data_IF_111775550350
#
_entry.id   IF_111775550350
#
_cell.length_a   1.000
_cell.length_b   1.000
_cell.length_c   1.000
_cell.angle_alpha   90.00
_cell.angle_beta   90.00
_cell.angle_gamma   90.00
#
_symmetry.space_group_name_H-M   'P 1'
#
loop_
_entity.id
_entity.type
_entity.pdbx_description
1 polymer ?
#
# COMPACT_ATOMS: atom_id res chain seq x y z
N UNK A 1 12.97 -1.13 17.31
CA UNK A 1 11.82 0.66 16.33
C UNK A 1 10.91 0.46 18.19
N UNK A 2 10.76 1.85 17.95
CA UNK A 2 9.51 2.72 18.82
C UNK A 2 8.82 3.44 17.86
N UNK A 3 8.05 3.17 18.29
CA UNK A 3 6.50 4.05 17.91
C UNK A 3 6.01 5.01 18.40
N UNK A 4 6.11 5.86 17.94
CA UNK A 4 5.59 7.13 19.07
C UNK A 4 3.99 7.25 18.31
N UNK A 5 2.84 7.45 19.18
CA UNK A 5 1.46 7.59 18.33
C UNK A 5 1.16 8.94 18.80
N UNK A 6 0.33 9.41 18.48
CA UNK A 6 -0.63 10.99 18.61
C UNK A 6 0.69 11.63 18.67
N UNK A 7 1.04 12.28 18.05
CA UNK A 7 1.70 13.15 17.17
C UNK A 7 0.87 13.96 16.51
N UNK A 8 0.80 15.50 17.25
CA UNK A 8 0.09 16.57 16.25
C UNK A 8 0.88 17.18 16.27
N UNK A 9 0.71 17.65 14.55
CA UNK A 9 1.11 18.51 13.39
C UNK A 9 0.00 18.94 13.16
N UNK A 10 0.68 21.12 12.79
CA UNK A 10 -0.28 21.96 11.99
C UNK A 10 -0.27 21.23 10.47
N UNK A 11 -1.01 22.08 10.04
CA UNK A 11 -1.93 22.21 8.69
C UNK A 11 0.07 22.74 8.11
N UNK A 12 0.45 22.08 6.52
CA UNK A 12 1.23 22.35 6.23
C UNK A 12 2.83 22.28 7.02
N UNK A 13 2.71 21.41 8.14
CA UNK A 13 4.07 20.71 8.65
C UNK A 13 5.27 20.46 8.11
N UNK A 14 6.08 20.62 8.26
CA UNK A 14 7.74 20.00 6.99
C UNK A 14 8.21 18.83 7.97
N UNK A 15 8.95 18.37 7.79
CA UNK A 15 9.90 17.04 8.20
C UNK A 15 10.72 17.76 9.50
N UNK A 16 11.06 18.65 9.56
CA UNK A 16 11.58 19.36 10.85
C UNK A 16 10.63 19.65 12.33
N UNK A 17 9.48 19.46 12.08
CA UNK A 17 8.12 19.35 12.40
C UNK A 17 8.05 18.06 13.41
N UNK A 18 8.18 17.11 12.44
CA UNK A 18 8.12 15.83 12.94
C UNK A 18 9.05 15.17 13.79
N UNK A 19 10.63 15.68 13.26
CA UNK A 19 12.02 15.48 14.08
C UNK A 19 11.78 16.37 15.39
N UNK A 20 11.57 17.40 15.74
CA UNK A 20 11.12 17.76 16.92
C UNK A 20 10.27 17.32 17.73
N UNK A 21 9.43 16.74 17.09
CA UNK A 21 8.35 16.28 17.85
C UNK A 21 8.95 14.56 18.23
N UNK A 22 9.56 14.39 17.56
CA UNK A 22 10.26 12.88 18.02
C UNK A 22 10.98 12.74 19.40
N UNK A 23 12.19 14.26 18.78
CA UNK A 23 13.07 14.56 20.37
C UNK A 23 12.47 14.91 21.74
N UNK A 24 11.63 15.12 20.68
CA UNK A 24 10.95 15.84 22.24
C UNK A 24 10.12 14.70 23.19
N UNK A 25 9.29 13.89 22.18
CA UNK A 25 8.85 12.58 23.44
C UNK A 25 9.33 11.92 23.42
N UNK A 26 11.16 11.34 22.97
CA UNK A 26 11.74 10.38 23.35
C UNK A 26 12.78 11.04 23.98
N UNK A 27 13.15 12.65 24.47
CA UNK A 27 13.71 13.26 25.52
C UNK A 27 15.61 12.88 24.43
N UNK A 28 15.77 12.68 23.11
CA UNK A 28 17.39 12.37 22.65
C UNK A 28 17.59 13.36 22.13
N UNK A 29 18.45 13.82 21.87
CA UNK A 29 19.00 14.52 20.77
C UNK A 29 18.74 14.41 19.28
N UNK A 30 19.36 13.15 19.22
CA UNK A 30 19.47 12.51 17.46
C UNK A 30 18.25 11.18 17.73
N UNK A 31 18.26 10.49 16.20
CA UNK A 31 18.03 9.14 16.16
C UNK A 31 18.44 8.48 14.90
N UNK A 32 18.97 7.42 14.83
CA UNK A 32 19.01 7.01 13.05
C UNK A 32 18.07 7.33 11.73
N UNK A 33 16.98 6.88 12.08
CA UNK A 33 15.98 7.18 10.94
C UNK A 33 14.55 7.36 11.51
N UNK A 34 13.65 7.80 10.85
CA UNK A 34 11.95 7.67 11.25
C UNK A 34 11.18 7.15 10.03
N UNK A 35 10.07 6.46 9.88
CA UNK A 35 9.28 6.41 8.91
C UNK A 35 7.59 6.59 9.74
N UNK A 36 6.88 7.44 8.99
CA UNK A 36 5.15 7.66 9.11
C UNK A 36 4.76 6.19 8.61
N UNK A 37 3.97 5.88 9.95
CA UNK A 37 3.42 4.69 10.25
C UNK A 37 2.02 5.02 10.29
N UNK A 38 1.99 6.41 10.30
CA UNK A 38 -0.12 6.44 9.91
C UNK A 38 -0.22 8.11 9.85
N UNK A 39 -0.92 8.58 9.65
CA UNK A 39 -1.58 10.15 9.36
C UNK A 39 -2.76 10.22 9.04
N UNK A 40 -3.26 10.88 9.95
CA UNK A 40 -4.79 10.95 9.79
C UNK A 40 -5.70 12.98 10.14
N UNK A 41 -6.54 13.48 9.69
CA UNK A 41 -6.97 14.59 9.83
C UNK A 41 -7.85 14.25 11.31
N UNK A 42 -7.58 15.02 11.83
CA UNK A 42 -8.63 15.48 13.26
C UNK A 42 -9.26 16.70 13.04
N UNK A 43 -10.62 16.84 12.75
CA UNK A 43 -11.09 18.04 11.98
C UNK A 43 -12.58 17.77 13.22
N UNK A 44 -12.64 17.06 14.30
CA UNK A 44 -13.67 17.18 15.08
C UNK A 44 -13.97 18.49 15.96
N UNK A 45 -13.01 19.76 16.10
CA UNK A 45 -12.71 21.32 16.23
C UNK A 45 -12.63 22.04 14.78
N UNK A 46 -13.66 22.94 14.35
CA UNK A 46 -13.33 23.41 13.04
C UNK A 46 -12.23 24.49 13.10
N UNK A 47 -12.32 25.09 14.28
CA UNK A 47 -11.52 25.79 14.70
C UNK A 47 -9.80 25.18 15.07
N UNK A 48 -9.64 24.20 14.89
CA UNK A 48 -8.52 23.37 15.54
C UNK A 48 -8.32 22.22 14.52
N UNK A 49 -8.65 22.51 12.96
CA UNK A 49 -7.96 21.28 12.16
C UNK A 49 -6.18 21.18 12.28
N UNK A 50 -6.38 19.71 12.90
CA UNK A 50 -4.28 19.59 12.55
C UNK A 50 -4.70 17.77 12.57
N UNK A 51 -3.30 17.34 11.99
CA UNK A 51 -3.24 16.15 11.37
C UNK A 51 -2.29 15.39 13.31
N UNK A 52 -3.07 14.21 13.07
CA UNK A 52 -2.41 13.23 14.27
C UNK A 52 -1.81 12.22 13.26
N UNK A 53 -0.17 12.22 14.25
CA UNK A 53 0.34 11.16 13.38
C UNK A 53 0.85 10.04 14.19
N UNK A 54 1.41 9.03 13.63
CA UNK A 54 1.87 7.36 14.05
C UNK A 54 3.67 7.91 13.70
N UNK A 55 4.68 7.54 14.10
CA UNK A 55 5.99 7.41 13.38
C UNK A 55 6.64 6.80 14.03
N UNK A 56 7.46 5.62 13.14
CA UNK A 56 8.48 4.87 13.75
C UNK A 56 10.09 4.88 13.56
N UNK A 57 10.62 4.79 14.96
CA UNK A 57 12.02 5.65 15.04
C UNK A 57 13.01 4.59 15.39
N UNK A 58 14.04 4.45 14.91
CA UNK A 58 15.41 3.85 15.32
C UNK A 58 16.34 4.48 15.83
N UNK A 59 16.84 3.67 16.90
CA UNK A 59 17.08 5.00 17.64
C UNK A 59 18.74 3.97 17.94
N UNK A 60 18.99 2.95 18.00
CA UNK A 60 19.75 2.20 18.72
C UNK A 60 19.79 1.52 19.81
N UNK A 61 19.09 2.03 21.11
CA UNK A 61 18.65 2.37 22.04
C UNK A 61 17.94 2.09 22.65
N UNK A 62 16.79 1.45 22.10
CA UNK A 62 15.14 1.32 21.78
C UNK A 62 14.67 1.49 24.11
N UNK A 63 15.25 0.54 23.73
CA UNK A 63 14.97 -0.42 25.26
C UNK A 63 15.52 0.62 26.21
N UNK A 64 16.68 1.40 26.50
CA UNK A 64 17.27 2.41 27.61
C UNK A 64 16.41 3.55 27.42
N UNK A 65 15.63 3.81 26.31
CA UNK A 65 14.84 4.92 26.08
C UNK A 65 13.43 4.98 26.56
N UNK A 66 12.94 3.82 26.60
CA UNK A 66 11.39 3.76 26.80
C UNK A 66 11.52 3.17 28.38
N UNK A 67 12.56 3.12 28.89
CA UNK A 67 12.90 2.37 30.61
C UNK A 67 12.82 4.00 31.17
N UNK A 68 13.04 4.90 30.17
CA UNK A 68 13.09 6.74 30.76
C UNK A 68 11.82 7.60 30.08
N UNK A 69 11.42 6.98 29.79
CA UNK A 69 9.77 7.32 28.74
C UNK A 69 8.48 6.97 29.03
N UNK A 70 7.83 7.27 30.48
CA UNK A 70 6.98 6.51 30.78
C UNK A 70 5.73 7.25 29.98
N UNK A 71 5.07 6.57 28.81
CA UNK A 71 3.96 7.28 28.23
C UNK A 71 3.43 6.31 27.41
N UNK A 72 2.21 6.05 27.97
CA UNK A 72 1.21 5.16 27.04
C UNK A 72 1.18 5.42 25.35
N UNK A 73 1.27 6.73 24.59
CA UNK A 73 2.02 6.70 22.79
C UNK A 73 3.03 6.38 22.89
N UNK A 74 3.80 5.78 23.56
CA UNK A 74 5.29 5.23 22.93
C UNK A 74 5.50 4.24 23.45
N UNK A 75 5.70 2.92 22.48
CA UNK A 75 5.87 1.42 22.89
C UNK A 75 7.01 0.76 21.58
N UNK A 76 7.25 -0.25 22.37
CA UNK A 76 8.74 -0.67 21.32
C UNK A 76 7.91 -1.63 20.16
N UNK A 77 7.87 -1.92 19.53
CA UNK A 77 7.40 -2.59 17.89
C UNK A 77 8.30 -3.44 17.28
N UNK A 78 7.94 -4.27 16.84
CA UNK A 78 8.84 -5.07 15.61
C UNK A 78 8.23 -4.71 14.43
N UNK A 79 8.67 -4.68 13.27
CA UNK A 79 8.66 -4.93 12.05
C UNK A 79 7.86 -6.20 11.93
N UNK A 80 6.45 -6.36 11.47
CA UNK A 80 5.73 -7.60 10.59
C UNK A 80 6.21 -7.09 8.77
N UNK A 81 7.31 -7.20 8.28
CA UNK A 81 7.64 -7.14 7.33
C UNK A 81 6.96 -8.81 6.17
N UNK A 82 6.10 -8.32 5.52
CA UNK A 82 5.84 -10.12 4.65
C UNK A 82 7.25 -10.82 4.35
N UNK A 83 7.08 -11.97 4.63
CA UNK A 83 7.77 -12.79 4.03
C UNK A 83 7.22 -13.80 3.10
N UNK A 84 8.15 -13.82 1.73
CA UNK A 84 7.50 -15.07 0.94
C UNK A 84 7.81 -16.55 1.41
N UNK A 85 6.89 -17.30 1.63
CA UNK A 85 6.88 -18.53 2.28
C UNK A 85 8.08 -19.24 1.60
N UNK A 86 8.73 -19.95 2.40
CA UNK A 86 9.71 -20.70 1.69
C UNK A 86 9.13 -21.92 0.35
N UNK A 87 9.93 -21.78 -0.62
CA UNK A 87 9.18 -22.88 -1.78
C UNK A 87 10.12 -24.50 -2.01
N UNK A 88 9.28 -25.19 -2.30
CA UNK A 88 10.18 -26.75 -2.48
C UNK A 88 11.48 -26.95 -3.47
N UNK A 89 12.25 -27.62 -2.82
CA UNK A 89 13.31 -28.03 -3.62
C UNK A 89 12.96 -28.95 -4.47
N UNK A 90 11.76 -29.08 -5.04
CA UNK A 90 11.42 -30.36 -6.04
C UNK A 90 11.61 -29.27 -7.52
N UNK A 91 12.09 -29.35 -8.63
CA UNK A 91 11.83 -28.81 -9.80
C UNK A 91 10.27 -28.89 -10.21
N UNK A 92 9.37 -28.41 -10.64
CA UNK A 92 8.73 -28.03 -11.96
C UNK A 92 9.10 -28.41 -12.76
N UNK A 93 8.26 -29.31 -13.58
CA UNK A 93 8.52 -29.33 -14.57
C UNK A 93 7.48 -28.67 -16.02
N UNK A 94 6.60 -28.07 -15.66
CA UNK A 94 6.04 -27.20 -16.64
C UNK A 94 6.13 -25.75 -16.03
N UNK A 95 5.50 -24.90 -16.84
CA UNK A 95 5.15 -23.53 -15.91
C UNK A 95 4.12 -23.66 -15.35
N UNK A 96 3.86 -22.63 -14.11
CA UNK A 96 2.52 -22.47 -13.84
C UNK A 96 2.11 -21.32 -14.23
N UNK A 97 0.38 -22.40 -14.63
CA UNK A 97 -0.83 -21.89 -15.06
C UNK A 97 -1.40 -20.51 -13.96
N UNK A 98 -2.02 -19.47 -14.53
CA UNK A 98 -2.79 -18.72 -13.79
C UNK A 98 -4.04 -18.60 -14.56
N UNK A 99 -5.20 -18.78 -14.42
CA UNK A 99 -6.55 -18.54 -14.57
C UNK A 99 -6.76 -17.05 -14.23
N UNK A 100 -7.24 -15.90 -15.34
CA UNK A 100 -7.52 -14.56 -14.98
C UNK A 100 -6.52 -13.30 -14.37
N UNK A 101 -6.42 -12.60 -14.52
CA UNK A 101 -5.32 -11.34 -14.15
C UNK A 101 -5.93 -10.19 -13.35
N UNK A 102 -7.18 -10.55 -12.92
CA UNK A 102 -7.88 -9.92 -11.85
C UNK A 102 -6.77 -9.55 -10.18
N UNK A 103 -7.16 -8.87 -9.71
CA UNK A 103 -5.73 -8.36 -8.59
C UNK A 103 -5.38 -9.64 -8.12
N UNK A 104 -5.41 -10.62 -7.86
CA UNK A 104 -5.13 -12.06 -7.29
C UNK A 104 -4.31 -12.73 -8.29
N UNK A 105 -4.19 -13.05 -9.43
CA UNK A 105 -4.11 -13.82 -10.37
C UNK A 105 -2.83 -12.52 -10.75
N UNK A 106 -2.95 -11.19 -11.04
CA UNK A 106 -1.80 -10.35 -11.16
C UNK A 106 -0.39 -10.68 -9.75
N UNK A 107 -0.85 -10.52 -8.93
CA UNK A 107 0.18 -10.70 -7.52
C UNK A 107 0.63 -11.87 -7.63
N UNK A 108 0.04 -13.65 -8.02
CA UNK A 108 0.17 -14.68 -8.06
C UNK A 108 1.43 -14.41 -9.19
N UNK A 109 1.06 -13.57 -10.10
CA UNK A 109 1.85 -13.96 -11.54
C UNK A 109 3.38 -13.06 -10.97
N UNK A 110 3.44 -12.05 -10.59
CA UNK A 110 4.71 -11.10 -10.25
C UNK A 110 5.18 -12.07 -8.70
N UNK A 111 4.81 -12.67 -7.99
CA UNK A 111 5.53 -13.35 -7.36
C UNK A 111 5.92 -14.66 -7.96
N UNK A 112 5.87 -15.15 -8.91
CA UNK A 112 5.98 -16.51 -9.26
C UNK A 112 7.13 -16.10 -10.36
N UNK A 113 6.70 -14.85 -10.76
CA UNK A 113 7.84 -13.90 -11.57
C UNK A 113 8.95 -13.71 -11.13
N UNK A 114 8.88 -12.92 -9.91
CA UNK A 114 10.01 -13.03 -8.72
C UNK A 114 11.03 -13.85 -8.47
N UNK A 115 10.34 -15.11 -8.22
CA UNK A 115 10.88 -16.38 -7.76
C UNK A 115 11.34 -17.36 -9.44
N UNK A 116 11.37 -16.66 -10.60
CA UNK A 116 11.98 -17.76 -11.68
C UNK A 116 10.92 -18.19 -12.34
N UNK A 117 9.88 -18.53 -11.63
CA UNK A 117 8.86 -19.91 -12.18
C UNK A 117 8.42 -19.18 -13.45
N UNK A 118 8.44 -18.24 -14.13
CA UNK A 118 7.60 -17.87 -15.42
C UNK A 118 6.56 -18.19 -15.77
N UNK A 119 5.33 -17.53 -14.59
CA UNK A 119 4.40 -18.32 -14.97
C UNK A 119 3.36 -17.91 -16.65
N UNK A 120 2.35 -18.21 -16.57
CA UNK A 120 1.33 -17.85 -17.99
C UNK A 120 -0.06 -17.07 -17.12
N UNK A 121 -0.57 -16.23 -17.30
CA UNK A 121 -1.25 -16.17 -17.41
C UNK A 121 -2.28 -15.86 -18.57
N UNK A 122 -3.62 -16.56 -18.21
CA UNK A 122 -4.98 -16.84 -19.04
C UNK A 122 -5.55 -15.78 -18.96
N UNK A 123 -5.93 -14.81 -19.77
CA UNK A 123 -7.10 -13.72 -19.45
C UNK A 123 -8.06 -13.96 -20.54
N UNK A 124 -9.60 -13.84 -19.98
CA UNK A 124 -10.41 -13.88 -21.20
C UNK A 124 -10.59 -12.44 -21.67
N UNK A 125 -10.55 -11.43 -20.64
CA UNK A 125 -10.81 -10.22 -21.20
C UNK A 125 -9.37 -9.45 -21.98
N UNK A 126 -9.63 -8.01 -22.22
CA UNK A 126 -8.94 -7.44 -22.91
C UNK A 126 -7.72 -6.82 -21.62
N UNK A 127 -6.48 -6.75 -22.44
CA UNK A 127 -5.46 -5.70 -21.45
C UNK A 127 -5.85 -4.29 -21.07
N UNK A 128 -5.24 -3.72 -19.96
CA UNK A 128 -5.98 -2.76 -19.27
C UNK A 128 -6.29 -1.71 -19.88
N UNK A 129 -5.33 -1.05 -20.89
CA UNK A 129 -5.72 0.10 -22.05
C UNK A 129 -6.54 -0.44 -22.96
N UNK A 130 -7.00 -1.48 -23.56
CA UNK A 130 -7.62 -1.61 -24.01
C UNK A 130 -9.30 -1.55 -23.73
N UNK A 131 -8.98 -2.37 -22.39
CA UNK A 131 -10.34 -2.22 -21.50
C UNK A 131 -10.95 -0.78 -21.24
N UNK A 132 -9.91 0.02 -21.37
CA UNK A 132 -9.94 1.48 -20.63
C UNK A 132 -11.07 1.94 -21.61
N UNK A 133 -10.71 1.86 -23.01
CA UNK A 133 -10.92 2.26 -24.33
C UNK A 133 -12.32 2.11 -24.44
N UNK A 134 -12.46 0.78 -24.11
CA UNK A 134 -13.88 0.48 -24.34
C UNK A 134 -14.79 0.30 -23.43
N UNK A 135 -14.62 0.28 -22.20
CA UNK A 135 -15.30 0.90 -21.05
C UNK A 135 -16.30 2.35 -21.30
N UNK A 136 -14.84 3.04 -21.63
CA UNK A 136 -15.21 4.34 -21.55
C UNK A 136 -16.36 4.84 -22.74
N UNK A 137 -15.74 4.19 -23.92
CA UNK A 137 -16.56 4.18 -24.95
C UNK A 137 -17.92 3.79 -24.47
N UNK A 138 -18.62 2.52 -23.85
CA UNK A 138 -19.86 2.20 -23.91
C UNK A 138 -20.31 3.16 -22.56
N UNK A 139 -19.63 4.09 -21.88
CA UNK A 139 -20.20 5.04 -20.93
C UNK A 139 -20.74 6.12 -22.05
N UNK A 140 -19.94 6.38 -22.56
CA UNK A 140 -19.88 7.70 -23.69
C UNK A 140 -20.93 7.00 -24.97
N UNK A 141 -21.56 6.29 -24.95
CA UNK A 141 -22.60 5.81 -25.82
C UNK A 141 -22.11 5.56 -27.35
N UNK A 142 -20.93 5.44 -27.24
CA UNK A 142 -19.87 5.26 -28.30
C UNK A 142 -20.47 4.10 -29.36
N UNK A 143 -20.87 2.98 -28.27
CA UNK A 143 -20.84 1.62 -28.82
C UNK A 143 -22.16 0.97 -27.68
N UNK A 144 -22.68 -0.14 -28.03
CA UNK A 144 -23.26 -0.96 -27.09
C UNK A 144 -22.32 -1.89 -26.03
N UNK A 145 -23.30 -2.20 -25.19
CA UNK A 145 -21.74 -3.31 -23.94
C UNK A 145 -21.62 -4.02 -24.88
N UNK A 146 -20.39 -3.96 -24.60
CA UNK A 146 -19.34 -6.08 -24.96
C UNK A 146 -19.42 -6.55 -24.02
N UNK A 147 -19.89 -8.24 -24.40
CA UNK A 147 -20.00 -8.92 -23.23
C UNK A 147 -18.75 -9.97 -22.83
N UNK A 148 -17.37 -9.36 -23.77
CA UNK A 148 -16.36 -9.78 -23.28
C UNK A 148 -15.47 -8.66 -22.83
N UNK A 149 -15.58 -7.59 -22.75
CA UNK A 149 -14.85 -6.48 -22.37
C UNK A 149 -16.14 -5.09 -22.01
N UNK A 150 -15.63 -5.18 -20.30
CA UNK A 150 -16.41 -4.41 -19.70
C UNK A 150 -16.01 -4.05 -18.48
N UNK A 151 -16.80 -3.58 -17.24
CA UNK A 151 -16.13 -3.40 -16.15
C UNK A 151 -15.91 -4.41 -15.43
N UNK A 152 -16.58 -5.50 -15.18
CA UNK A 152 -16.03 -7.67 -14.41
C UNK A 152 -15.26 -8.22 -15.23
N UNK A 153 -14.70 -7.81 -16.28
CA UNK A 153 -13.85 -8.78 -16.83
C UNK A 153 -12.59 -7.84 -17.32
N UNK A 154 -11.48 -8.58 -17.53
CA UNK A 154 -10.00 -8.07 -17.86
C UNK A 154 -9.42 -7.77 -17.06
N UNK A 155 -8.05 -7.45 -17.59
CA UNK A 155 -6.73 -7.13 -16.13
C UNK A 155 -7.06 -5.95 -15.36
N UNK A 156 -6.66 -6.50 -14.41
CA UNK A 156 -6.92 -5.85 -13.21
C UNK A 156 -8.26 -5.68 -12.55
N UNK A 157 -9.17 -6.61 -13.12
CA UNK A 157 -10.24 -6.83 -12.45
C UNK A 157 -11.06 -5.66 -12.36
N UNK A 158 -12.27 -5.49 -11.84
CA UNK A 158 -13.27 -4.53 -11.25
C UNK A 158 -13.20 -2.96 -10.56
N UNK A 159 -11.99 -3.38 -10.00
CA UNK A 159 -11.27 -2.29 -9.07
C UNK A 159 -10.44 -1.61 -9.65
N UNK A 160 -10.23 -1.15 -11.11
CA UNK A 160 -9.49 -0.45 -11.83
C UNK A 160 -10.76 0.48 -12.52
N UNK A 161 -12.18 0.24 -12.75
CA UNK A 161 -13.06 0.95 -12.78
C UNK A 161 -14.23 1.53 -11.33
N UNK A 162 -13.07 1.17 -10.19
CA UNK A 162 -13.61 2.24 -8.99
C UNK A 162 -13.37 3.03 -8.43
N UNK A 163 -13.56 3.44 -7.47
CA UNK A 163 -13.17 4.95 -6.96
C UNK A 163 -12.02 5.28 -6.50
N UNK A 164 -11.02 4.11 -6.54
CA UNK A 164 -9.47 3.67 -6.10
C UNK A 164 -9.54 3.54 -4.47
N UNK A 165 -10.90 3.66 -3.84
CA UNK A 165 -10.67 3.57 -2.13
C UNK A 165 -9.81 2.44 -1.99
N UNK A 166 -8.85 2.25 -1.04
CA UNK A 166 -8.24 0.98 -0.67
C UNK A 166 -8.08 0.77 0.53
N UNK A 167 -9.54 0.44 1.16
CA UNK A 167 -9.89 0.66 2.84
C UNK A 167 -10.46 -0.85 3.14
N UNK A 168 -9.81 -0.98 4.40
CA UNK A 168 -9.49 -2.46 4.71
C UNK A 168 -10.25 -2.25 6.61
N UNK A 169 -10.86 -3.26 7.11
CA UNK A 169 -10.98 -3.45 8.14
C UNK A 169 -10.16 -4.61 8.85
N UNK A 170 -9.32 -5.20 7.84
CA UNK A 170 -8.23 -6.63 8.21
C UNK A 170 -6.98 -5.67 9.14
N UNK A 171 -7.01 -6.52 10.22
CA UNK A 171 -5.87 -5.99 11.17
C UNK A 171 -4.15 -6.91 10.24
N UNK A 172 -3.73 -5.84 10.00
CA UNK A 172 -2.30 -6.83 9.21
C UNK A 172 -1.27 -7.20 9.93
N UNK A 173 -1.86 -8.38 10.55
CA UNK A 173 -0.88 -9.53 11.63
C UNK A 173 0.21 -9.84 10.78
N UNK A 174 0.33 -10.28 10.20
CA UNK A 174 1.20 -10.56 8.95
C UNK A 174 2.13 -10.07 7.93
N UNK A 175 1.73 -8.38 7.88
CA UNK A 175 2.52 -7.79 6.63
C UNK A 175 2.00 -7.89 5.10
N UNK A 176 0.76 -8.80 5.30
CA UNK A 176 0.22 -9.09 3.87
C UNK A 176 -0.16 -7.53 3.01
N UNK A 177 -1.16 -6.95 3.84
CA UNK A 177 -1.18 -5.68 3.48
C UNK A 177 -1.04 -4.73 3.40
N UNK A 178 0.55 -4.69 4.08
CA UNK A 178 1.79 -3.70 3.74
C UNK A 178 2.64 -3.83 2.81
N UNK A 179 3.10 -5.75 2.57
CA UNK A 179 3.16 -6.07 0.90
C UNK A 179 2.45 -5.52 -0.42
N UNK A 180 0.68 -5.76 -0.34
CA UNK A 180 0.58 -5.50 -1.33
C UNK A 180 0.38 -3.72 -1.97
N UNK A 181 0.53 -2.89 -0.84
CA UNK A 181 0.25 -1.62 -0.97
C UNK A 181 2.10 -0.98 -1.13
N UNK A 182 2.89 -1.83 -0.68
CA UNK A 182 4.27 -1.42 -0.99
C UNK A 182 4.66 -1.59 -2.39
N UNK A 183 3.70 -2.75 -3.29
CA UNK A 183 3.49 -3.18 -4.49
C UNK A 183 3.53 -2.03 -5.31
N UNK A 184 1.86 -1.62 -4.73
CA UNK A 184 1.62 -0.76 -5.74
C UNK A 184 2.48 0.72 -5.53
N UNK A 185 2.96 0.83 -4.64
CA UNK A 185 4.04 2.28 -4.48
C UNK A 185 5.37 1.96 -5.38
N UNK A 186 6.02 0.24 -5.66
CA UNK A 186 6.90 0.31 -6.65
C UNK A 186 6.53 -0.09 -7.87
N UNK A 187 5.15 -0.31 -8.63
CA UNK A 187 4.56 0.06 -9.58
C UNK A 187 3.94 1.49 -10.04
N UNK A 188 4.22 2.70 -9.31
CA UNK A 188 3.68 3.75 -9.67
C UNK A 188 3.02 5.26 -8.96
N UNK A 189 2.16 3.76 -7.46
CA UNK A 189 1.38 4.40 -6.55
C UNK A 189 2.46 5.87 -6.04
N UNK A 190 1.88 6.51 -5.16
CA UNK A 190 2.30 7.69 -4.02
C UNK A 190 2.29 6.66 -3.23
N UNK A 191 3.47 7.25 -2.18
CA UNK A 191 4.10 6.25 -1.34
C UNK A 191 3.10 7.21 0.25
N UNK A 192 2.43 8.18 -0.04
CA UNK A 192 1.25 8.34 0.84
C UNK A 192 0.75 7.24 1.39
N UNK A 193 0.28 6.27 0.49
CA UNK A 193 -0.60 5.00 0.68
C UNK A 193 -0.26 3.88 1.68
N UNK A 194 1.19 4.11 1.74
CA UNK A 194 1.71 3.31 2.84
C UNK A 194 1.02 4.04 4.30
N UNK A 195 1.02 5.23 4.47
CA UNK A 195 0.72 5.44 6.07
C UNK A 195 -0.78 6.67 5.91
N UNK A 196 -1.08 7.08 5.02
CA UNK A 196 -2.16 7.94 5.28
C UNK A 196 -3.79 7.01 5.75
N UNK A 197 -4.59 7.78 6.35
CA UNK A 197 -5.52 6.49 6.76
C UNK A 197 -6.66 6.87 5.41
N UNK A 198 -7.27 5.80 5.61
CA UNK A 198 -8.22 5.75 4.28
C UNK A 198 -7.58 5.94 3.39
N UNK A 199 -6.36 5.04 2.49
CA UNK A 199 -5.84 5.41 1.27
C UNK A 199 -6.60 5.93 0.12
N UNK A 200 -6.06 6.06 -1.05
CA UNK A 200 -7.43 6.50 -2.07
C UNK A 200 -5.87 6.94 -3.46
N UNK A 201 -6.07 5.83 -4.23
CA UNK A 201 -5.06 5.70 -5.15
C UNK A 201 -5.33 6.51 -5.95
N UNK A 202 -7.06 6.80 -6.70
CA UNK A 202 -7.49 7.03 -8.25
C UNK A 202 -7.08 5.73 -9.04
N UNK A 203 -8.59 6.09 -9.66
CA UNK A 203 -8.39 5.13 -11.24
C UNK A 203 -7.48 5.32 -11.97
N UNK A 204 -6.99 6.33 -12.52
CA UNK A 204 -5.80 7.16 -13.24
C UNK A 204 -4.45 5.98 -12.97
N UNK A 205 -4.12 6.15 -11.84
CA UNK A 205 -2.74 5.74 -11.11
C UNK A 205 -3.19 3.93 -10.60
N UNK A 206 -4.32 3.71 -10.68
CA UNK A 206 -4.47 2.09 -10.87
C UNK A 206 -4.28 1.37 -11.95
N UNK A 207 -4.98 1.90 -13.07
CA UNK A 207 -4.10 1.38 -14.18
C UNK A 207 -2.89 1.38 -14.76
N UNK A 208 -2.02 2.53 -14.46
CA UNK A 208 -0.88 2.71 -14.53
C UNK A 208 -0.21 1.33 -13.89
N UNK A 209 -0.63 0.96 -12.33
CA UNK A 209 -0.12 0.02 -11.19
C UNK A 209 0.12 -0.75 -12.24
N UNK A 210 -1.49 -1.66 -12.83
CA UNK A 210 -1.58 -2.69 -13.29
C UNK A 210 -1.24 -2.90 -14.16
N UNK A 211 -0.95 -2.37 -14.93
CA UNK A 211 -0.11 -2.36 -16.98
C UNK A 211 1.43 -2.77 -16.68
N UNK A 212 1.95 -1.50 -15.07
CA UNK A 212 3.57 -1.89 -14.85
C UNK A 212 3.49 -3.68 -14.04
N UNK A 213 3.18 -3.67 -13.34
CA UNK A 213 2.97 -5.10 -12.71
C UNK A 213 2.87 -6.19 -14.07
N UNK A 214 2.15 -5.96 -15.34
CA UNK A 214 2.45 -6.66 -16.49
C UNK A 214 3.51 -7.05 -16.97
N UNK A 215 4.22 -5.15 -16.86
CA UNK A 215 5.64 -5.71 -17.77
C UNK A 215 6.44 -6.30 -17.13
#
# INVERSE_FOLDING_TARGET
>A
MIRINNIKLKIGYKNEDIEQAIRKSLRINSFLSYKMAKLSIDSRKKDQIHYVASVDVTCGQEEKILKKVHNNNIMLIKGTDYKIPEYGSMPMQYRPVIIGSGPAGLFAGLFLAREGYRPIILERGMAVDERTACVNGYWKKEHPLNPNCNVQFGEGGAGTFSDGKLNTVIKDKSGRRTAVLKTFVEFGADPSILYVNKPHIGTDVLLTVVKNIRN
#
